data_IF_223548118135
#
_entry.id   IF_223548118135
#
_cell.length_a   1.000
_cell.length_b   1.000
_cell.length_c   1.000
_cell.angle_alpha   90.00
_cell.angle_beta   90.00
_cell.angle_gamma   90.00
#
_symmetry.space_group_name_H-M   'P 1'
#
loop_
_entity.id
_entity.type
_entity.pdbx_description
1 polymer ?
#
# COMPACT_ATOMS: atom_id res chain seq x y z
N UNK A 1 -4.38 12.72 -22.96
CA UNK A 1 -4.96 12.87 -22.27
C UNK A 1 -6.01 11.94 -22.23
N UNK A 2 -5.97 10.67 -20.89
CA UNK A 2 -7.23 10.22 -21.15
C UNK A 2 -7.90 10.70 -19.94
N UNK A 3 -9.29 10.98 -20.83
CA UNK A 3 -10.43 11.63 -20.17
C UNK A 3 -11.18 10.71 -18.85
N UNK A 4 -10.72 10.47 -17.72
CA UNK A 4 -11.31 9.84 -16.34
C UNK A 4 -12.71 10.25 -16.17
N UNK A 5 -13.54 9.41 -16.21
CA UNK A 5 -14.96 9.53 -16.08
C UNK A 5 -15.35 9.16 -14.71
N UNK A 6 -15.56 9.76 -13.54
CA UNK A 6 -16.13 9.19 -12.21
C UNK A 6 -17.62 9.33 -12.21
N UNK A 7 -18.11 8.74 -12.01
CA UNK A 7 -19.37 8.19 -11.19
C UNK A 7 -19.82 7.89 -9.84
N UNK A 8 -20.29 8.75 -9.12
CA UNK A 8 -20.86 9.29 -8.25
C UNK A 8 -22.20 8.28 -7.58
N UNK A 9 -22.59 7.68 -6.88
CA UNK A 9 -23.88 7.48 -6.74
C UNK A 9 -23.87 7.41 -4.99
N UNK A 10 -24.67 8.25 -4.94
CA UNK A 10 -24.99 8.32 -3.53
C UNK A 10 -26.29 7.07 -3.27
N UNK A 11 -26.45 6.21 -2.30
CA UNK A 11 -27.70 5.48 -1.48
C UNK A 11 -27.98 6.23 -0.22
N UNK A 12 -29.35 6.40 0.12
CA UNK A 12 -29.71 6.89 0.90
C UNK A 12 -29.62 5.96 2.42
N UNK A 13 -30.09 5.80 3.73
CA UNK A 13 -29.81 5.10 4.89
C UNK A 13 -30.65 4.27 4.57
N UNK A 14 -32.08 4.48 3.77
CA UNK A 14 -33.15 3.47 3.29
C UNK A 14 -32.78 2.71 2.64
N UNK A 15 -31.70 2.63 1.62
CA UNK A 15 -32.22 1.97 0.46
C UNK A 15 -32.02 0.30 0.70
N UNK A 16 -32.58 -0.21 -0.15
CA UNK A 16 -32.88 -1.71 -0.52
C UNK A 16 -31.26 -2.56 -0.08
N UNK A 17 -31.59 -3.36 0.98
CA UNK A 17 -30.14 -3.99 1.51
C UNK A 17 -29.99 -4.99 0.29
N UNK A 18 -28.92 -5.12 -0.56
CA UNK A 18 -28.47 -6.28 -1.06
C UNK A 18 -26.88 -6.35 -1.83
N UNK A 19 -26.79 -7.33 -2.91
CA UNK A 19 -25.92 -7.23 -3.65
C UNK A 19 -26.25 -6.68 -5.39
N UNK A 20 -25.68 -5.44 -5.71
CA UNK A 20 -25.50 -4.88 -6.90
C UNK A 20 -25.00 -5.03 -7.82
N UNK A 21 -25.16 -5.54 -8.90
CA UNK A 21 -23.97 -5.26 -10.10
C UNK A 21 -24.38 -3.78 -11.11
N UNK A 22 -23.08 -3.52 -11.78
CA UNK A 22 -22.83 -2.21 -12.79
C UNK A 22 -23.20 -3.44 -14.16
N UNK A 23 -24.34 -3.78 -14.84
CA UNK A 23 -23.67 -4.27 -16.41
C UNK A 23 -23.66 -3.44 -16.71
N UNK A 24 -23.95 -2.16 -17.17
CA UNK A 24 -23.72 -1.04 -18.28
C UNK A 24 -23.73 0.23 -17.41
N UNK A 25 -23.15 0.64 -18.38
CA UNK A 25 -23.15 2.52 -18.63
C UNK A 25 -23.68 2.63 -19.78
N UNK A 26 -24.52 3.52 -19.47
CA UNK A 26 -24.84 5.23 -20.86
C UNK A 26 -24.81 6.35 -20.76
N UNK A 27 -24.42 6.61 -21.98
CA UNK A 27 -23.46 8.18 -22.55
C UNK A 27 -24.79 8.51 -22.91
N UNK A 28 -24.83 9.74 -23.07
CA UNK A 28 -25.51 10.68 -23.99
C UNK A 28 -24.91 11.73 -24.24
N UNK A 29 -24.86 12.42 -25.46
CA UNK A 29 -23.82 13.30 -26.12
C UNK A 29 -25.30 13.69 -27.65
N UNK A 30 -25.61 14.96 -26.68
CA UNK A 30 -26.41 15.77 -27.60
C UNK A 30 -28.03 15.05 -27.43
N UNK A 31 -28.32 14.00 -28.55
CA UNK A 31 -29.45 13.33 -28.40
C UNK A 31 -29.17 12.16 -28.90
N UNK A 32 -28.14 11.35 -28.89
CA UNK A 32 -27.87 10.07 -29.12
C UNK A 32 -27.17 9.64 -27.79
N UNK A 33 -27.48 8.57 -27.37
CA UNK A 33 -27.37 7.49 -26.50
C UNK A 33 -26.65 6.34 -26.97
N UNK A 34 -24.97 6.50 -26.19
CA UNK A 34 -24.57 5.32 -26.69
C UNK A 34 -24.72 3.92 -25.09
N UNK A 35 -24.84 2.89 -25.17
CA UNK A 35 -24.92 1.78 -23.98
C UNK A 35 -23.85 1.39 -23.82
N UNK A 36 -22.56 0.88 -23.10
CA UNK A 36 -21.48 -0.18 -23.48
C UNK A 36 -21.87 -1.28 -21.99
N UNK A 37 -21.72 -2.40 -22.48
CA UNK A 37 -21.98 -3.69 -21.46
C UNK A 37 -20.75 -3.90 -20.73
N UNK A 38 -20.94 -3.71 -19.37
CA UNK A 38 -19.26 -4.15 -18.78
C UNK A 38 -18.91 -5.10 -18.67
N UNK A 39 -20.00 -6.54 -19.09
CA UNK A 39 -19.44 -7.89 -19.44
C UNK A 39 -18.24 -7.73 -21.20
N UNK A 40 -18.77 -6.92 -21.97
CA UNK A 40 -18.18 -6.55 -23.53
C UNK A 40 -16.35 -5.91 -22.88
N UNK A 41 -16.43 -5.69 -21.99
CA UNK A 41 -15.19 -5.01 -21.78
C UNK A 41 -14.28 -6.10 -20.71
N UNK A 42 -15.17 -7.25 -20.43
CA UNK A 42 -14.54 -8.26 -19.58
C UNK A 42 -14.33 -7.24 -17.78
N UNK A 43 -15.75 -7.06 -17.58
CA UNK A 43 -15.86 -6.55 -16.25
C UNK A 43 -16.54 -6.98 -15.50
N UNK A 44 -16.18 -7.01 -14.16
CA UNK A 44 -18.01 -7.63 -13.10
C UNK A 44 -17.06 -6.56 -12.07
N UNK A 45 -18.57 -5.27 -12.07
CA UNK A 45 -18.51 -4.62 -10.64
C UNK A 45 -19.96 -4.93 -10.37
N UNK A 46 -19.36 -5.52 -8.90
CA UNK A 46 -20.42 -5.79 -7.76
C UNK A 46 -19.86 -5.15 -6.46
N UNK A 47 -21.20 -4.60 -5.71
CA UNK A 47 -21.24 -3.73 -4.30
C UNK A 47 -22.16 -4.27 -3.45
N UNK A 48 -22.50 -3.95 -2.20
CA UNK A 48 -23.27 -4.51 -1.07
C UNK A 48 -23.49 -2.87 -0.74
N UNK A 49 -24.88 -3.00 -0.80
CA UNK A 49 -25.50 -1.55 -0.18
C UNK A 49 -26.49 -2.47 1.35
N UNK A 50 -26.18 -1.96 2.40
CA UNK A 50 -26.66 -2.57 3.68
C UNK A 50 -26.27 -3.91 3.95
N UNK A 51 -25.46 -4.54 3.42
CA UNK A 51 -25.12 -6.21 3.63
C UNK A 51 -23.70 -6.08 2.96
N UNK A 52 -22.73 -7.59 3.95
CA UNK A 52 -21.70 -7.74 3.14
C UNK A 52 -21.82 -8.06 2.04
N UNK A 53 -21.42 -8.03 0.56
CA UNK A 53 -21.22 -8.32 -0.50
C UNK A 53 -20.24 -9.32 -0.62
N UNK A 54 -20.19 -10.44 -0.91
CA UNK A 54 -19.22 -11.87 -1.60
C UNK A 54 -18.25 -10.69 -2.75
N UNK A 55 -17.24 -9.68 -2.53
CA UNK A 55 -16.81 -9.18 -3.56
C UNK A 55 -15.45 -10.05 -3.59
N UNK A 56 -14.94 -10.01 -4.80
CA UNK A 56 -13.58 -10.80 -4.65
C UNK A 56 -13.09 -9.96 -5.05
N UNK A 57 -12.32 -9.09 -4.35
CA UNK A 57 -11.07 -8.14 -4.18
C UNK A 57 -9.88 -8.04 -5.26
N UNK A 58 -9.79 -9.14 -5.34
CA UNK A 58 -8.95 -9.43 -6.26
C UNK A 58 -9.07 -9.31 -8.12
N UNK A 59 -10.50 -9.28 -8.07
CA UNK A 59 -11.19 -8.50 -9.41
C UNK A 59 -11.35 -6.83 -9.47
N UNK A 60 -11.23 -6.13 -8.59
CA UNK A 60 -11.21 -4.73 -8.61
C UNK A 60 -10.02 -4.34 -9.32
N UNK A 61 -10.38 -3.28 -10.39
CA UNK A 61 -9.47 -3.23 -11.44
C UNK A 61 -9.05 -1.22 -10.96
N UNK A 62 -8.97 -1.36 -9.39
CA UNK A 62 -8.55 -0.49 -8.74
C UNK A 62 -6.99 -0.48 -8.57
N UNK A 63 -6.42 0.39 -8.33
CA UNK A 63 -5.08 0.79 -8.27
C UNK A 63 -5.53 0.90 -6.92
N UNK A 64 -4.89 -0.30 -6.02
CA UNK A 64 -5.01 -0.20 -4.06
C UNK A 64 -4.49 0.73 -3.71
N UNK A 65 -3.55 1.31 -4.13
CA UNK A 65 -2.73 2.86 -3.76
C UNK A 65 -3.88 4.13 -3.98
N UNK A 66 -4.58 4.16 -5.09
CA UNK A 66 -5.28 5.43 -5.31
C UNK A 66 -6.21 5.91 -4.25
N UNK A 67 -6.60 4.47 -3.51
CA UNK A 67 -7.59 4.85 -2.46
C UNK A 67 -7.47 5.28 -0.74
N UNK A 68 -6.04 5.50 -0.83
CA UNK A 68 -5.33 5.62 0.61
C UNK A 68 -6.24 6.85 1.12
N UNK A 69 -7.13 6.33 1.37
CA UNK A 69 -8.63 7.40 2.29
C UNK A 69 -8.08 8.76 2.61
N UNK A 70 -8.45 9.85 1.92
CA UNK A 70 -8.19 11.42 2.60
C UNK A 70 -8.20 11.39 4.06
N UNK A 71 -8.88 10.48 4.60
CA UNK A 71 -9.16 10.85 6.37
C UNK A 71 -10.11 9.63 7.30
N UNK A 72 -10.13 8.26 6.31
CA UNK A 72 -10.84 7.11 7.17
C UNK A 72 -9.46 7.00 8.43
N UNK A 73 -10.05 7.09 9.67
CA UNK A 73 -9.11 6.74 10.91
C UNK A 73 -8.89 5.44 10.36
N UNK A 74 -7.65 4.72 10.44
CA UNK A 74 -7.35 3.41 10.78
C UNK A 74 -8.17 2.90 11.83
N UNK A 75 -9.03 2.13 11.51
CA UNK A 75 -9.64 1.31 12.63
C UNK A 75 -9.18 -0.03 13.03
N UNK A 76 -8.45 0.08 13.89
CA UNK A 76 -7.89 -1.29 14.09
C UNK A 76 -8.78 -1.82 15.31
N UNK A 77 -9.54 -3.33 14.48
CA UNK A 77 -9.99 -3.96 15.39
C UNK A 77 -9.47 -5.24 16.19
N UNK A 78 -9.78 -5.55 17.25
CA UNK A 78 -9.30 -7.01 18.08
C UNK A 78 -9.72 -7.79 17.23
N UNK A 79 -9.92 -8.77 17.63
CA UNK A 79 -9.54 -10.04 17.22
C UNK A 79 -11.43 -10.87 17.36
N UNK A 80 -11.73 -10.18 18.46
CA UNK A 80 -13.34 -10.11 19.21
C UNK A 80 -14.41 -9.33 18.14
N UNK A 81 -13.71 -7.83 17.17
CA UNK A 81 -14.65 -7.16 16.83
C UNK A 81 -14.66 -5.99 16.99
N UNK A 82 -14.33 -6.02 18.75
CA UNK A 82 -14.22 -4.23 18.44
C UNK A 82 -13.41 -3.16 18.29
N UNK A 83 -13.10 -1.90 18.20
CA UNK A 83 -13.07 -0.91 17.73
C UNK A 83 -11.84 -0.28 18.35
N UNK A 84 -10.54 -1.13 18.78
CA UNK A 84 -9.15 -0.33 19.37
C UNK A 84 -9.29 1.23 18.36
N UNK A 85 -9.17 2.15 19.33
CA UNK A 85 -8.76 3.64 19.15
C UNK A 85 -7.12 3.68 18.76
N UNK A 86 -6.56 4.44 17.95
CA UNK A 86 -5.31 4.70 17.77
C UNK A 86 -4.45 5.36 19.01
N UNK A 87 -5.18 5.94 20.03
CA UNK A 87 -4.49 5.79 20.82
C UNK A 87 -4.20 5.00 22.22
N UNK A 88 -4.90 3.58 22.14
CA UNK A 88 -5.13 2.25 22.71
C UNK A 88 -3.79 1.89 22.84
N UNK A 89 -3.61 1.52 21.11
CA UNK A 89 -2.29 1.21 20.94
C UNK A 89 -1.32 1.19 20.77
N UNK A 90 -0.92 2.57 20.71
CA UNK A 90 0.04 3.27 20.98
C UNK A 90 0.43 3.23 22.51
N UNK A 91 -0.07 3.16 23.78
CA UNK A 91 -0.09 3.12 25.06
C UNK A 91 0.21 2.21 24.99
N UNK A 92 -0.32 0.74 24.44
CA UNK A 92 0.18 -0.79 24.86
C UNK A 92 1.37 -1.22 24.54
N UNK A 93 1.87 -0.43 23.15
CA UNK A 93 2.50 -1.11 22.59
C UNK A 93 3.99 -0.31 22.63
N UNK A 94 4.03 1.11 23.22
CA UNK A 94 5.46 1.35 24.00
C UNK A 94 6.08 0.47 24.97
N UNK A 95 5.54 -0.20 25.69
CA UNK A 95 6.16 -0.99 26.85
C UNK A 95 6.66 -2.39 26.00
N UNK A 96 6.16 -2.56 24.90
CA UNK A 96 6.13 -4.17 24.37
C UNK A 96 7.08 -3.81 23.17
N UNK A 97 7.19 -2.62 22.88
CA UNK A 97 8.55 -2.43 21.61
C UNK A 97 9.73 -2.16 22.22
N UNK A 98 10.01 -1.17 23.17
CA UNK A 98 11.32 -1.39 23.85
C UNK A 98 12.25 -2.23 24.05
N UNK A 99 11.66 -3.62 24.70
CA UNK A 99 12.30 -4.53 24.45
C UNK A 99 12.30 -6.03 23.38
N UNK A 100 10.88 -5.54 22.37
CA UNK A 100 11.38 -6.58 21.24
C UNK A 100 12.70 -5.26 19.92
N UNK A 101 12.78 -4.24 19.83
CA UNK A 101 13.44 -3.64 19.28
C UNK A 101 15.04 -3.88 20.19
N UNK A 102 14.90 -3.93 21.44
CA UNK A 102 16.12 -4.19 22.35
C UNK A 102 16.81 -5.68 21.24
N UNK A 103 15.94 -6.70 21.68
CA UNK A 103 15.99 -7.72 20.85
C UNK A 103 16.34 -8.01 19.31
N UNK A 104 15.72 -7.18 18.80
CA UNK A 104 16.75 -7.44 16.92
C UNK A 104 17.99 -6.35 17.05
N UNK A 105 18.11 -5.30 17.79
CA UNK A 105 19.32 -4.67 17.99
C UNK A 105 20.31 -5.54 18.36
N UNK A 106 20.16 -6.24 19.66
CA UNK A 106 21.19 -7.37 19.96
C UNK A 106 21.22 -8.60 19.23
N UNK A 107 20.43 -8.93 18.56
CA UNK A 107 20.58 -10.07 17.42
C UNK A 107 20.95 -9.61 15.87
N UNK A 108 21.30 -8.24 15.70
CA UNK A 108 21.82 -7.72 14.84
C UNK A 108 23.53 -7.56 14.96
N UNK A 109 24.02 -7.12 16.29
CA UNK A 109 25.18 -6.92 16.91
C UNK A 109 26.16 -8.44 16.61
N UNK A 110 25.11 -9.17 17.14
CA UNK A 110 25.97 -10.62 17.02
C UNK A 110 26.29 -11.56 15.92
N UNK A 111 25.61 -11.14 14.94
CA UNK A 111 25.55 -11.90 13.50
C UNK A 111 26.81 -11.42 12.41
N UNK A 112 27.68 -11.67 11.49
CA UNK A 112 28.38 -11.21 10.41
C UNK A 112 27.03 -11.69 9.16
N UNK A 113 25.64 -11.36 9.63
CA UNK A 113 24.54 -11.73 8.68
C UNK A 113 24.47 -10.92 7.58
N UNK A 114 24.69 -10.83 6.88
CA UNK A 114 24.42 -10.31 5.55
C UNK A 114 22.69 -9.95 5.23
N UNK A 115 22.26 -8.84 6.05
CA UNK A 115 20.86 -8.46 5.71
C UNK A 115 20.69 -7.44 4.42
N UNK A 116 19.59 -8.53 4.06
CA UNK A 116 18.96 -8.86 2.47
C UNK A 116 17.78 -7.52 2.14
N UNK A 117 17.88 -6.75 1.54
CA UNK A 117 16.88 -5.89 1.60
C UNK A 117 16.03 -5.91 0.35
N UNK A 118 15.25 -5.81 -0.08
CA UNK A 118 14.67 -5.74 -1.26
C UNK A 118 13.75 -4.17 -1.81
N UNK A 119 14.08 -3.55 -2.53
CA UNK A 119 13.92 -2.09 -2.30
C UNK A 119 12.63 -2.05 -3.84
N UNK A 120 11.40 -1.80 -3.68
CA UNK A 120 10.05 -2.00 -4.19
C UNK A 120 10.04 -0.48 -4.99
N UNK A 121 10.21 0.23 -6.10
CA UNK A 121 9.25 0.70 -6.38
C UNK A 121 8.36 0.70 -6.92
N UNK A 122 7.66 1.34 -6.80
CA UNK A 122 6.05 0.72 -6.98
C UNK A 122 5.36 1.61 -8.24
N UNK A 123 4.41 1.24 -8.64
CA UNK A 123 4.28 1.20 -10.09
C UNK A 123 4.99 0.93 -10.98
N UNK A 124 4.81 0.84 -12.39
CA UNK A 124 5.63 0.33 -13.61
C UNK A 124 5.05 1.44 -14.80
N UNK A 125 5.55 1.02 -15.97
CA UNK A 125 5.04 1.75 -17.12
C UNK A 125 3.83 1.04 -18.00
N UNK A 126 3.78 -0.24 -16.76
CA UNK A 126 1.90 -0.29 -17.58
C UNK A 126 1.15 -0.19 -16.34
N UNK A 127 1.40 0.02 -15.04
CA UNK A 127 0.48 0.42 -13.70
C UNK A 127 1.16 1.54 -13.47
N UNK A 128 1.07 2.70 -13.77
CA UNK A 128 1.81 4.40 -13.95
C UNK A 128 1.70 4.95 -12.38
N UNK A 129 0.35 4.61 -12.08
CA UNK A 129 0.18 5.20 -10.39
C UNK A 129 -0.66 6.17 -10.56
N UNK A 130 -0.19 7.21 -9.35
CA UNK A 130 -0.73 9.04 -9.61
C UNK A 130 -0.45 8.94 -10.83
N UNK A 131 -0.65 10.62 -10.84
CA UNK A 131 0.01 11.46 -11.31
C UNK A 131 -0.50 13.07 -11.44
N UNK A 132 0.64 14.42 -11.02
CA UNK A 132 0.64 15.35 -10.63
C UNK A 132 1.95 16.13 -11.24
N UNK A 133 1.64 17.20 -11.24
CA UNK A 133 2.38 18.72 -11.57
C UNK A 133 3.28 17.95 -13.29
N UNK A 134 2.87 17.03 -13.69
CA UNK A 134 3.59 17.11 -15.20
C UNK A 134 4.27 15.28 -15.63
N UNK A 135 4.29 14.89 -13.82
CA UNK A 135 5.21 13.55 -13.51
C UNK A 135 4.22 12.40 -13.20
N UNK A 136 4.64 11.51 -13.34
CA UNK A 136 3.70 10.40 -12.61
C UNK A 136 4.72 9.75 -11.81
N UNK A 137 3.91 9.19 -10.78
CA UNK A 137 4.67 8.10 -9.43
C UNK A 137 5.88 7.01 -9.57
N UNK A 138 5.62 6.28 -11.10
CA UNK A 138 6.29 5.56 -11.16
C UNK A 138 7.56 5.61 -11.52
N UNK A 139 8.09 6.61 -11.68
CA UNK A 139 9.18 7.96 -12.19
C UNK A 139 9.47 7.99 -11.05
N UNK A 140 9.02 8.76 -10.23
CA UNK A 140 9.78 8.81 -8.72
C UNK A 140 9.75 8.11 -8.33
N UNK A 141 8.97 7.11 -8.05
CA UNK A 141 9.72 5.96 -7.26
C UNK A 141 10.69 5.21 -7.59
N UNK A 142 10.98 5.20 -8.67
CA UNK A 142 12.12 4.52 -9.16
C UNK A 142 13.61 5.67 -9.09
N UNK A 143 12.99 6.23 -9.26
CA UNK A 143 13.88 7.57 -8.87
C UNK A 143 15.00 7.59 -7.20
N UNK A 144 13.72 7.58 -6.37
CA UNK A 144 13.71 7.63 -5.11
C UNK A 144 14.14 6.03 -4.64
N UNK A 145 14.32 5.03 -5.02
CA UNK A 145 14.50 3.53 -4.74
C UNK A 145 15.98 3.60 -5.48
N UNK A 146 16.65 4.21 -6.52
CA UNK A 146 17.59 4.09 -6.92
C UNK A 146 18.34 5.17 -5.99
N UNK A 147 18.44 6.01 -5.69
CA UNK A 147 18.96 6.95 -4.19
C UNK A 147 19.10 6.22 -2.91
N UNK A 148 17.68 5.32 -2.51
CA UNK A 148 18.21 4.44 -1.85
C UNK A 148 19.36 3.11 -1.51
N UNK A 149 18.94 2.53 -2.86
CA UNK A 149 20.06 1.35 -3.19
C UNK A 149 21.37 1.88 -3.16
N UNK A 150 21.71 3.08 -4.07
CA UNK A 150 22.57 3.36 -3.75
C UNK A 150 23.50 3.59 -2.79
N UNK A 151 22.61 4.64 -1.86
CA UNK A 151 23.23 4.86 -0.10
C UNK A 151 23.33 3.56 0.64
N UNK A 152 22.15 2.67 0.74
CA UNK A 152 22.44 1.26 0.95
C UNK A 152 23.73 0.27 0.55
N UNK A 153 24.28 0.71 -0.27
CA UNK A 153 25.37 -0.32 -1.17
C UNK A 153 26.59 0.76 -0.66
N UNK A 154 26.66 1.94 0.47
CA UNK A 154 27.69 1.91 0.97
C UNK A 154 27.70 1.68 2.58
N UNK A 155 26.87 0.51 2.65
CA UNK A 155 26.68 -0.27 4.38
C UNK A 155 27.87 -1.66 3.96
N UNK A 156 28.50 -2.02 4.66
CA UNK A 156 28.53 -3.40 5.02
C UNK A 156 28.32 -4.43 5.56
N UNK A 157 27.95 -5.03 4.90
CA UNK A 157 26.80 -6.45 5.48
C UNK A 157 24.89 -6.06 5.08
N UNK A 158 25.35 -5.27 3.96
CA UNK A 158 23.82 -5.35 3.45
C UNK A 158 23.99 -5.73 1.81
N UNK A 159 22.62 -6.21 1.55
CA UNK A 159 22.50 -6.60 -0.04
C UNK A 159 21.36 -6.04 -0.54
N UNK A 160 21.22 -5.32 -1.30
CA UNK A 160 20.27 -4.40 -1.91
C UNK A 160 19.94 -5.06 -3.43
N UNK A 161 18.28 -5.59 -3.45
CA UNK A 161 17.75 -6.22 -4.43
C UNK A 161 16.46 -4.86 -4.90
N UNK A 162 16.44 -4.57 -5.81
CA UNK A 162 15.10 -4.38 -6.70
C UNK A 162 14.16 -4.69 -7.23
N UNK A 163 13.01 -4.55 -7.47
CA UNK A 163 11.90 -5.60 -7.79
C UNK A 163 12.05 -5.00 -9.06
N UNK A 164 12.00 -3.70 -9.89
CA UNK A 164 12.64 -3.21 -10.76
C UNK A 164 13.65 -2.12 -11.22
N UNK A 165 14.73 -2.40 -12.00
CA UNK A 165 15.43 -0.90 -12.23
C UNK A 165 15.46 -0.14 -13.63
N UNK A 166 13.86 -0.36 -14.05
CA UNK A 166 13.56 0.70 -15.30
C UNK A 166 11.92 0.68 -15.39
N UNK A 167 11.22 0.97 -16.12
CA UNK A 167 9.91 1.48 -16.11
C UNK A 167 9.08 0.24 -16.89
N UNK A 168 9.81 -1.18 -17.07
CA UNK A 168 9.18 -2.08 -17.33
C UNK A 168 8.78 -3.04 -16.29
N UNK A 169 7.00 -3.59 -16.11
CA UNK A 169 6.74 -4.33 -15.11
C UNK A 169 7.91 -5.58 -14.77
N UNK A 170 7.79 -5.84 -13.11
CA UNK A 170 8.14 -7.12 -13.10
C UNK A 170 8.14 -8.42 -13.63
N UNK A 171 6.43 -8.40 -13.77
CA UNK A 171 6.13 -9.68 -14.35
C UNK A 171 6.21 -9.60 -15.73
N UNK A 172 6.62 -8.26 -16.42
CA UNK A 172 6.76 -8.30 -17.93
C UNK A 172 6.11 -8.27 -18.57
N UNK A 173 4.80 -7.17 -18.08
CA UNK A 173 3.89 -6.89 -18.40
C UNK A 173 2.35 -7.32 -18.16
N UNK A 174 0.70 -7.75 -18.17
CA UNK A 174 0.19 -8.33 -17.73
C UNK A 174 -1.46 -7.42 -16.67
N UNK A 175 -1.11 -8.82 -15.71
CA UNK A 175 -2.37 -8.03 -15.13
C UNK A 175 -1.80 -7.64 -13.86
N UNK A 176 -2.79 -6.49 -12.39
CA UNK A 176 -1.88 -6.10 -11.33
C UNK A 176 -1.59 -7.38 -10.34
N UNK A 177 -2.36 -8.46 -10.10
CA UNK A 177 -1.79 -9.80 -9.30
C UNK A 177 -0.42 -10.10 -9.95
N UNK A 178 -0.53 -10.47 -11.18
CA UNK A 178 0.65 -10.84 -11.44
C UNK A 178 1.84 -10.06 -11.26
N UNK A 179 1.82 -8.71 -11.32
CA UNK A 179 2.87 -7.89 -11.41
C UNK A 179 3.16 -8.09 -9.20
N UNK A 180 2.21 -7.80 -8.67
CA UNK A 180 2.45 -7.79 -7.07
C UNK A 180 3.06 -9.21 -6.75
N UNK A 181 2.51 -10.29 -7.49
CA UNK A 181 3.16 -11.72 -7.46
C UNK A 181 4.88 -11.82 -7.47
N UNK A 182 5.04 -11.07 -8.98
CA UNK A 182 6.55 -10.99 -8.79
C UNK A 182 7.65 -10.17 -8.02
N UNK A 183 6.76 -9.29 -7.74
CA UNK A 183 7.35 -8.00 -6.69
C UNK A 183 7.89 -8.83 -5.27
N UNK A 184 7.06 -9.85 -4.33
CA UNK A 184 6.66 -10.48 -2.70
C UNK A 184 8.07 -11.65 -3.45
N UNK A 185 7.41 -12.22 -4.63
CA UNK A 185 8.25 -13.71 -5.22
C UNK A 185 9.99 -13.48 -5.40
N UNK A 186 10.20 -12.12 -5.61
CA UNK A 186 11.39 -11.53 -5.84
C UNK A 186 12.25 -11.64 -3.93
N UNK A 187 11.27 -11.06 -3.29
CA UNK A 187 11.67 -11.35 -1.94
C UNK A 187 12.23 -12.41 -1.10
N UNK A 188 11.09 -13.14 -1.22
CA UNK A 188 10.88 -14.56 -0.99
C UNK A 188 11.99 -15.00 -1.57
N UNK A 189 12.57 -15.50 -2.61
CA UNK A 189 13.48 -16.49 -3.90
C UNK A 189 15.35 -15.44 -3.07
N UNK A 190 15.25 -14.88 -3.00
CA UNK A 190 16.36 -14.10 -2.46
C UNK A 190 16.60 -14.21 -0.41
N UNK A 191 15.29 -14.65 0.15
CA UNK A 191 15.62 -14.64 1.48
C UNK A 191 15.05 -13.26 2.42
N UNK A 192 14.54 -12.36 1.65
CA UNK A 192 14.92 -10.99 2.04
C UNK A 192 14.10 -11.19 3.28
N UNK A 193 15.32 -9.66 4.05
CA UNK A 193 14.95 -9.65 5.66
C UNK A 193 13.46 -8.45 5.72
N UNK A 194 13.24 -7.84 4.79
CA UNK A 194 12.40 -6.59 4.44
C UNK A 194 12.21 -6.47 2.92
N UNK A 195 11.08 -6.27 2.74
CA UNK A 195 10.59 -5.19 1.29
C UNK A 195 10.24 -4.05 1.75
N UNK A 196 10.68 -3.31 1.23
CA UNK A 196 10.43 -1.63 1.17
C UNK A 196 10.11 -1.35 -0.03
N UNK A 197 8.65 -0.90 -0.17
CA UNK A 197 7.61 -0.77 -1.52
C UNK A 197 7.85 1.22 -1.22
N UNK A 198 8.30 1.79 -2.57
CA UNK A 198 8.70 3.45 -2.48
C UNK A 198 7.05 3.67 -3.40
N UNK A 199 6.25 4.76 -2.95
CA UNK A 199 5.23 5.08 -3.29
C UNK A 199 5.24 6.67 -2.74
N UNK A 200 3.56 7.69 -3.50
CA UNK A 200 3.63 8.67 -3.94
C UNK A 200 2.17 9.08 -3.11
N UNK A 201 1.87 9.19 -2.36
CA UNK A 201 0.22 9.24 -2.23
C UNK A 201 -0.40 10.66 -2.97
N UNK A 202 -1.94 10.08 -2.92
CA UNK A 202 -2.50 11.18 -4.01
C UNK A 202 -3.84 11.49 -2.74
N UNK A 203 -4.67 12.55 -2.78
CA UNK A 203 -6.34 12.76 -1.99
C UNK A 203 -6.79 14.11 -3.06
N UNK A 204 -6.88 15.19 -2.41
CA UNK A 204 -7.66 16.67 -3.26
C UNK A 204 -6.76 17.58 -3.14
N UNK A 205 -5.20 17.32 -2.87
CA UNK A 205 -4.54 18.77 -3.34
C UNK A 205 -4.37 19.05 -2.06
N UNK A 206 -4.83 18.68 -0.74
CA UNK A 206 -4.58 19.57 0.76
C UNK A 206 -4.11 18.75 1.21
N UNK A 207 -4.30 17.33 0.88
CA UNK A 207 -3.33 16.47 2.17
C UNK A 207 -1.99 16.38 2.10
N UNK A 208 -1.27 16.47 2.56
CA UNK A 208 0.49 16.15 2.61
C UNK A 208 1.18 15.78 3.89
N UNK A 209 2.67 15.33 3.34
CA UNK A 209 2.76 14.34 4.24
C UNK A 209 3.63 13.23 4.40
N UNK A 210 4.24 12.96 4.78
CA UNK A 210 4.73 11.03 5.04
C UNK A 210 4.02 10.07 5.84
N UNK A 211 3.77 9.38 5.30
CA UNK A 211 2.97 8.18 6.32
C UNK A 211 3.71 6.80 5.76
N UNK A 212 3.33 5.50 6.18
CA UNK A 212 4.15 4.33 6.55
C UNK A 212 3.35 3.47 6.72
N UNK A 213 2.71 2.19 5.84
CA UNK A 213 2.03 1.24 5.92
C UNK A 213 2.78 -0.19 6.69
N UNK A 214 2.74 -0.61 6.98
CA UNK A 214 3.20 -2.01 8.02
C UNK A 214 2.06 -2.98 7.97
N UNK A 215 2.93 -4.54 8.12
CA UNK A 215 1.79 -5.60 8.16
C UNK A 215 1.41 -5.49 9.69
N UNK A 216 0.14 -5.69 9.83
CA UNK A 216 -0.74 -6.00 10.81
C UNK A 216 -0.21 -6.79 11.83
N UNK A 217 -0.51 -6.84 13.17
CA UNK A 217 0.03 -8.26 13.97
C UNK A 217 -0.81 -9.48 14.00
N UNK A 218 -1.81 -10.03 12.92
CA UNK A 218 -2.65 -10.88 12.47
C UNK A 218 -2.06 -11.88 12.12
N UNK A 219 -1.69 -13.04 12.24
CA UNK A 219 -1.50 -14.54 11.53
C UNK A 219 0.38 -14.58 11.74
N UNK A 220 1.27 -13.88 12.36
CA UNK A 220 2.49 -13.73 12.20
C UNK A 220 2.60 -12.13 13.24
N UNK A 221 2.45 -12.29 14.45
CA UNK A 221 3.23 -11.07 15.37
C UNK A 221 4.33 -10.92 15.24
N UNK A 222 5.31 -11.53 14.59
CA UNK A 222 7.01 -11.21 14.58
C UNK A 222 7.06 -10.35 13.41
N UNK A 223 6.43 -10.82 12.37
CA UNK A 223 6.40 -9.90 11.43
C UNK A 223 5.96 -8.39 11.43
N UNK A 224 4.89 -8.51 12.35
CA UNK A 224 3.86 -7.37 12.44
C UNK A 224 4.95 -6.02 13.37
N UNK A 225 5.65 -6.69 14.33
CA UNK A 225 6.10 -5.86 15.18
C UNK A 225 7.24 -5.38 14.56
N UNK A 226 8.24 -6.63 13.74
CA UNK A 226 9.58 -5.99 12.78
C UNK A 226 9.04 -4.60 11.88
N UNK A 227 8.14 -4.76 11.29
CA UNK A 227 7.30 -4.14 10.32
C UNK A 227 7.36 -2.90 11.00
N UNK A 228 6.27 -2.76 12.35
CA UNK A 228 5.99 -1.29 12.57
C UNK A 228 7.29 -0.88 13.32
N UNK A 229 8.41 -1.16 14.12
CA UNK A 229 9.62 -0.81 14.56
C UNK A 229 10.38 -0.14 13.29
N UNK A 230 10.42 -0.50 12.13
CA UNK A 230 11.05 -0.03 11.07
C UNK A 230 10.40 1.45 10.29
N UNK A 231 8.59 0.91 9.97
CA UNK A 231 8.05 1.84 9.86
C UNK A 231 8.03 2.79 10.30
N UNK A 232 7.84 3.00 11.69
CA UNK A 232 8.08 4.14 12.73
C UNK A 232 9.53 4.85 12.39
N UNK A 233 10.99 4.09 12.62
CA UNK A 233 12.24 4.69 12.27
C UNK A 233 12.24 5.57 10.78
N UNK A 234 11.62 4.74 9.51
CA UNK A 234 11.49 5.50 8.36
C UNK A 234 10.47 6.83 8.40
N UNK A 235 9.49 6.13 8.84
CA UNK A 235 8.53 7.75 9.32
C UNK A 235 9.14 9.16 9.85
N UNK A 236 9.64 8.62 11.04
CA UNK A 236 10.57 9.77 12.15
C UNK A 236 11.52 10.62 11.35
N UNK A 237 11.95 9.99 10.23
CA UNK A 237 13.47 10.21 9.09
C UNK A 237 12.48 10.94 8.23
N UNK A 238 11.89 10.52 7.81
CA UNK A 238 11.35 11.41 6.24
C UNK A 238 10.79 12.68 6.90
N UNK A 239 10.28 12.85 8.30
CA UNK A 239 9.25 14.46 8.71
C UNK A 239 10.80 15.06 9.72
N UNK A 240 11.64 14.36 10.09
CA UNK A 240 12.56 15.39 9.97
C UNK A 240 13.40 15.87 9.15
N UNK A 241 13.04 15.62 7.58
CA UNK A 241 13.19 16.72 6.83
C UNK A 241 12.60 17.17 6.49
N UNK A 242 11.41 17.82 7.39
CA UNK A 242 10.72 18.33 6.96
C UNK A 242 8.92 18.52 6.32
N UNK A 243 8.90 17.11 6.05
CA UNK A 243 7.63 16.63 5.50
C UNK A 243 6.57 16.36 6.98
N UNK A 244 5.42 16.77 6.44
CA UNK A 244 4.24 16.20 7.74
C UNK A 244 4.27 15.16 8.09
N UNK A 245 4.33 14.92 9.63
CA UNK A 245 4.05 13.58 10.19
C UNK A 245 2.85 12.87 10.21
N UNK A 246 2.34 12.01 9.02
CA UNK A 246 1.05 11.20 9.37
C UNK A 246 1.15 10.27 9.95
N UNK A 247 2.50 9.70 10.01
CA UNK A 247 2.37 8.57 11.40
C UNK A 247 2.83 7.46 10.26
N UNK A 248 2.39 6.21 11.21
CA UNK A 248 2.59 4.72 10.67
C UNK A 248 1.33 4.23 11.09
N UNK A 249 0.89 3.11 9.93
CA UNK A 249 -0.34 2.98 9.49
C UNK A 249 -0.71 1.21 9.54
N UNK A 250 -1.95 0.51 10.22
CA UNK A 250 -1.80 -0.64 9.29
C UNK A 250 -3.57 -0.33 8.73
N UNK A 251 -3.47 -1.08 8.11
CA UNK A 251 -5.09 -1.15 7.17
C UNK A 251 -5.57 -2.61 6.77
N UNK A 252 -6.87 -3.29 7.44
CA UNK A 252 -7.28 -4.23 7.48
C UNK A 252 -7.75 -4.66 5.78
N UNK A 253 -7.82 -5.65 5.31
CA UNK A 253 -8.70 -6.14 4.52
C UNK A 253 -10.42 -6.36 4.80
N UNK A 254 -11.27 -5.80 4.54
CA UNK A 254 -13.03 -5.92 5.10
C UNK A 254 -12.89 -7.50 4.70
N UNK A 255 -12.81 -8.61 3.59
CA UNK A 255 -12.98 -9.65 3.57
C UNK A 255 -11.87 -10.57 3.57
N UNK A 256 -10.60 -10.49 3.14
CA UNK A 256 -9.37 -11.15 2.90
C UNK A 256 -9.20 -11.64 4.62
N UNK A 257 -8.92 -13.18 4.60
CA UNK A 257 -8.40 -13.54 5.56
C UNK A 257 -6.98 -14.22 5.52
N UNK A 258 -5.90 -14.15 6.35
CA UNK A 258 -5.15 -15.08 6.54
C UNK A 258 -5.33 -16.83 6.62
N UNK A 259 -4.56 -17.54 6.76
CA UNK A 259 -5.01 -19.09 6.43
C UNK A 259 -5.53 -19.11 8.25
N UNK A 260 -5.12 -18.77 9.21
CA UNK A 260 -5.79 -19.37 10.46
C UNK A 260 -7.23 -18.14 11.07
N UNK A 261 -7.53 -17.85 9.95
CA UNK A 261 -9.24 -17.19 9.67
C UNK A 261 -8.84 -15.22 10.56
N UNK A 262 -7.86 -15.09 10.39
CA UNK A 262 -7.70 -13.32 11.22
C UNK A 262 -7.80 -12.03 10.08
N UNK A 263 -8.50 -11.40 9.90
CA UNK A 263 -8.55 -10.16 9.16
C UNK A 263 -6.47 -10.29 8.22
N UNK A 264 -6.76 -10.13 6.93
CA UNK A 264 -5.57 -10.15 6.14
C UNK A 264 -5.15 -8.44 6.49
N UNK A 265 -4.04 -8.15 5.78
CA UNK A 265 -4.11 -6.56 5.49
C UNK A 265 -4.24 -6.23 4.22
N UNK A 266 -4.73 -5.21 4.63
CA UNK A 266 -5.73 -4.23 2.95
C UNK A 266 -4.56 -4.56 1.66
N UNK A 267 -3.00 -3.90 1.66
CA UNK A 267 -2.19 -4.14 0.74
C UNK A 267 -1.95 -5.23 0.40
N UNK A 268 -2.35 -5.89 -1.34
CA UNK A 268 -2.00 -6.99 -1.31
C UNK A 268 -0.80 -7.42 -1.88
N UNK A 269 0.37 -6.34 -1.70
CA UNK A 269 1.73 -6.33 -1.38
C UNK A 269 2.32 -6.63 0.05
N UNK A 270 1.79 -6.36 0.72
CA UNK A 270 1.99 -6.45 2.60
C UNK A 270 1.48 -7.79 2.72
N UNK A 271 0.18 -8.17 2.56
CA UNK A 271 -0.03 -9.27 2.64
C UNK A 271 0.67 -10.61 1.65
N UNK A 272 1.36 -10.37 0.71
CA UNK A 272 2.13 -11.49 -0.10
C UNK A 272 3.39 -11.84 0.83
N UNK A 273 4.06 -10.75 1.38
CA UNK A 273 5.32 -10.27 1.86
C UNK A 273 5.34 -11.64 3.32
N UNK A 274 4.00 -11.03 3.83
CA UNK A 274 3.54 -11.38 5.21
C UNK A 274 3.55 -13.18 5.48
N UNK A 275 2.70 -13.54 4.38
CA UNK A 275 2.54 -15.20 3.59
C UNK A 275 3.95 -15.57 3.94
N UNK A 276 4.81 -15.03 3.16
CA UNK A 276 6.58 -15.37 3.57
C UNK A 276 7.38 -15.26 4.73
N UNK A 277 6.95 -14.88 5.87
CA UNK A 277 7.31 -14.55 6.43
C UNK A 277 8.66 -13.12 6.46
N UNK A 278 8.23 -12.45 6.06
CA UNK A 278 9.12 -11.32 5.55
C UNK A 278 8.00 -9.65 5.86
N UNK A 279 8.37 -8.98 6.78
CA UNK A 279 7.87 -7.20 6.25
C UNK A 279 7.92 -7.16 5.30
N UNK A 280 6.78 -6.57 5.03
CA UNK A 280 6.63 -5.40 3.60
C UNK A 280 6.28 -4.20 4.32
N UNK A 281 6.53 -3.21 3.58
CA UNK A 281 6.26 -1.89 4.07
C UNK A 281 6.15 -0.93 2.66
N UNK A 282 4.57 -0.24 3.12
CA UNK A 282 5.11 1.08 1.77
C UNK A 282 4.67 2.41 2.36
N UNK A 283 5.68 2.65 1.92
CA UNK A 283 6.09 4.51 2.23
C UNK A 283 5.63 5.17 1.03
N UNK A 284 4.60 5.53 1.44
CA UNK A 284 3.66 7.65 0.95
C UNK A 284 4.68 8.25 1.44
N UNK A 285 5.55 8.59 0.80
CA UNK A 285 6.66 9.52 0.97
C UNK A 285 6.28 11.25 0.72
N UNK A 286 5.34 11.58 0.41
CA UNK A 286 4.71 12.86 0.25
C UNK A 286 3.02 12.94 -0.70
N UNK A 287 2.55 13.53 -0.76
CA UNK A 287 1.52 12.93 -1.87
C UNK A 287 1.68 14.33 -3.16
N UNK A 288 1.47 13.48 -4.23
CA UNK A 288 2.26 13.96 -5.67
C UNK A 288 1.02 15.40 -6.03
N UNK A 289 -0.14 15.39 -5.83
CA UNK A 289 -1.05 16.35 -5.99
C UNK A 289 -1.25 17.99 -4.68
N UNK A 290 0.14 17.44 -3.95
CA UNK A 290 -0.09 18.98 -3.26
C UNK A 290 0.89 19.64 -3.46
N UNK A 291 1.16 20.78 -3.48
CA UNK A 291 2.12 22.14 -4.18
C UNK A 291 3.17 22.20 -3.26
N UNK A 292 3.07 22.20 -2.13
CA UNK A 292 4.29 22.44 -0.72
C UNK A 292 4.77 20.90 -1.23
N UNK A 293 3.84 19.79 -1.20
CA UNK A 293 5.13 18.50 -1.06
C UNK A 293 5.71 18.51 -2.17
N UNK A 294 5.08 18.67 -3.84
CA UNK A 294 5.43 18.24 -4.76
C UNK A 294 6.86 19.26 -5.07
N UNK A 295 6.81 20.70 -5.31
CA UNK A 295 7.69 21.71 -4.98
C UNK A 295 8.64 21.84 -4.08
N UNK A 296 8.54 20.91 -2.83
CA UNK A 296 9.33 21.35 -1.70
C UNK A 296 10.56 19.72 -1.77
N UNK A 297 9.91 18.72 -2.20
CA UNK A 297 10.54 17.38 -1.99
C UNK A 297 10.68 16.79 -2.83
N UNK A 298 10.05 16.94 -3.90
CA UNK A 298 9.99 15.82 -5.20
C UNK A 298 10.17 16.42 -6.75
N UNK A 299 10.86 17.92 -6.64
CA UNK A 299 10.98 18.72 -7.82
C UNK A 299 12.35 18.14 -8.54
#
# INVERSE_FOLDING_TARGET
>A
EEDMIRFTMDFSENGQAGEYQITSVQFTQEKTKQEILLSDLGMDVRFGVNEQAETNPDQVLYDEDAYADVDADVVTMSADGEVISENTVENVLEQGISDAVASVADNLKGANSNVKVVLDPGHDGTHAGASGFGVQEADLTLKIATYCKEELSTYNGITVYMTRESASCPAGGGDYIACLDARANLAKNVGANVLVSFHLNTANGTARGVEVYYPNSNYNAQVGSNGQALAKKICDKLAALGLNYRGTKIRNASYDKYPDGSAADYYGLIRRCKNNGIPGLIIEHAFLDNANDYYTYLS
#
